data_IF_826895653491
#
_entry.id   IF_826895653491
#
_cell.length_a   1.000
_cell.length_b   1.000
_cell.length_c   1.000
_cell.angle_alpha   90.00
_cell.angle_beta   90.00
_cell.angle_gamma   90.00
#
_symmetry.space_group_name_H-M   'P 1'
#
loop_
_entity.id
_entity.type
_entity.pdbx_description
1 polymer ?
#
# COMPACT_ATOMS: atom_id res chain seq x y z
N UNK A 1 11.97 18.78 12.45
CA UNK A 1 13.19 17.44 11.74
C UNK A 1 13.25 16.88 12.56
N UNK A 2 12.61 15.33 11.72
CA UNK A 2 12.62 13.90 12.81
C UNK A 2 13.86 13.65 13.66
N UNK A 3 13.83 13.36 14.47
CA UNK A 3 14.82 12.62 15.07
C UNK A 3 15.25 11.54 14.33
N UNK A 4 16.77 11.51 14.71
CA UNK A 4 17.57 10.53 13.11
C UNK A 4 16.72 9.03 13.40
N UNK A 5 16.17 8.74 14.65
CA UNK A 5 15.59 7.31 15.17
C UNK A 5 14.09 6.99 14.97
N UNK A 6 13.21 8.10 15.13
CA UNK A 6 12.34 8.25 14.34
C UNK A 6 12.14 8.37 13.07
N UNK A 7 12.74 8.51 12.25
CA UNK A 7 13.01 8.72 10.67
C UNK A 7 13.18 7.43 10.08
N UNK A 8 14.33 6.66 11.10
CA UNK A 8 14.45 5.69 10.26
C UNK A 8 13.51 4.44 10.73
N UNK A 9 12.52 4.58 12.11
CA UNK A 9 11.79 3.90 12.60
C UNK A 9 10.63 4.16 11.11
N UNK A 10 10.10 5.34 10.87
CA UNK A 10 9.09 5.93 9.98
C UNK A 10 9.00 5.19 8.42
N UNK A 11 10.35 5.26 7.79
CA UNK A 11 10.82 4.99 6.63
C UNK A 11 10.89 3.35 6.74
N UNK A 12 11.56 2.95 7.44
CA UNK A 12 11.78 1.48 8.07
C UNK A 12 10.27 1.21 7.31
N UNK A 13 9.10 0.97 8.34
CA UNK A 13 7.80 0.66 8.05
C UNK A 13 7.08 1.01 6.79
N UNK A 14 7.19 2.28 6.28
CA UNK A 14 7.26 2.44 4.71
C UNK A 14 7.54 1.34 4.00
N UNK A 15 8.83 1.05 3.47
CA UNK A 15 9.16 0.40 2.91
C UNK A 15 8.71 -0.84 2.83
N UNK A 16 8.63 -1.84 4.27
CA UNK A 16 8.00 -3.29 4.37
C UNK A 16 6.96 -2.78 3.83
N UNK A 17 5.88 -1.99 4.03
CA UNK A 17 4.40 -2.37 3.55
C UNK A 17 4.45 -1.75 2.09
N UNK A 18 5.21 -0.89 1.50
CA UNK A 18 5.96 -0.86 0.14
C UNK A 18 5.65 -2.18 -0.40
N UNK A 19 6.98 -2.71 -0.29
CA UNK A 19 7.15 -3.99 -0.54
C UNK A 19 6.63 -5.29 -0.88
N UNK A 20 5.71 -4.78 0.27
CA UNK A 20 4.34 -6.10 0.29
C UNK A 20 3.05 -5.88 -0.56
N UNK A 21 3.08 -4.32 -0.90
CA UNK A 21 1.62 -3.55 -1.81
C UNK A 21 2.46 -4.31 -3.46
N UNK A 22 3.53 -3.96 -3.76
CA UNK A 22 4.16 -4.32 -5.11
C UNK A 22 4.09 -5.67 -5.45
N UNK A 23 4.38 -6.64 -4.68
CA UNK A 23 4.11 -8.22 -4.59
C UNK A 23 3.09 -8.32 -4.43
N UNK A 24 2.03 -7.33 -3.93
CA UNK A 24 0.56 -7.80 -4.18
C UNK A 24 -0.17 -7.34 -5.49
N UNK A 25 0.72 -6.53 -6.03
CA UNK A 25 0.21 -5.69 -7.55
C UNK A 25 0.29 -6.55 -8.61
N UNK A 26 1.61 -7.33 -8.32
CA UNK A 26 2.24 -8.47 -8.64
C UNK A 26 1.62 -9.80 -9.46
N UNK A 27 0.93 -10.00 -7.95
CA UNK A 27 0.34 -11.17 -7.86
C UNK A 27 -1.36 -10.61 -8.34
N UNK A 28 -1.92 -9.99 -8.28
CA UNK A 28 -3.29 -9.41 -9.21
C UNK A 28 -3.16 -9.35 -10.61
N UNK A 29 -2.44 -8.34 -11.11
CA UNK A 29 -2.01 -8.61 -12.23
C UNK A 29 -1.69 -9.92 -12.93
N UNK A 30 -1.03 -10.76 -12.63
CA UNK A 30 -0.62 -12.47 -13.06
C UNK A 30 -2.04 -12.80 -13.18
N UNK A 31 -2.81 -12.78 -11.56
CA UNK A 31 -4.07 -13.36 -12.23
C UNK A 31 -5.31 -13.03 -12.93
N UNK A 32 -5.04 -11.97 -13.30
CA UNK A 32 -6.31 -11.18 -14.12
C UNK A 32 -5.30 -11.44 -15.80
N UNK A 33 -4.29 -11.51 -16.25
CA UNK A 33 -3.46 -11.69 -17.62
C UNK A 33 -3.68 -13.42 -17.43
N UNK A 34 -3.68 -14.29 -16.81
CA UNK A 34 -4.39 -15.70 -16.97
C UNK A 34 -5.99 -15.41 -17.18
N UNK A 35 -6.31 -14.83 -17.69
CA UNK A 35 -7.55 -15.20 -17.71
C UNK A 35 -7.96 -15.40 -19.33
N UNK A 36 -9.00 -15.71 -20.19
CA UNK A 36 -9.03 -15.79 -21.17
C UNK A 36 -9.13 -14.46 -21.90
N UNK A 37 -8.64 -14.06 -23.17
CA UNK A 37 -8.07 -12.56 -23.82
C UNK A 37 -9.59 -11.72 -24.08
N UNK A 38 -10.80 -13.13 -24.14
CA UNK A 38 -12.23 -12.25 -24.14
C UNK A 38 -12.55 -11.54 -22.56
N UNK A 39 -11.41 -11.61 -21.63
CA UNK A 39 -12.19 -11.36 -20.37
C UNK A 39 -10.78 -9.95 -20.20
N UNK A 40 -9.79 -9.96 -20.96
CA UNK A 40 -8.83 -8.87 -20.87
C UNK A 40 -9.17 -7.17 -21.87
N UNK A 41 -9.53 -6.25 -20.44
CA UNK A 41 -10.06 -5.06 -21.23
C UNK A 41 -9.15 -4.35 -22.20
N UNK A 42 -9.31 -3.25 -22.43
CA UNK A 42 -8.68 -2.73 -23.70
C UNK A 42 -7.21 -2.10 -23.21
N UNK A 43 -7.06 -2.28 -22.51
CA UNK A 43 -6.10 -1.70 -21.38
C UNK A 43 -4.96 -2.75 -21.21
N UNK A 44 -3.56 -2.52 -21.07
CA UNK A 44 -2.26 -3.10 -20.87
C UNK A 44 -2.17 -3.59 -19.10
N UNK A 45 -2.57 -4.08 -18.79
CA UNK A 45 -2.51 -4.29 -17.42
C UNK A 45 -1.39 -4.27 -16.72
N UNK A 46 0.11 -4.59 -17.44
CA UNK A 46 0.93 -4.30 -16.73
C UNK A 46 1.19 -3.05 -16.63
N UNK A 47 0.78 -2.27 -17.11
CA UNK A 47 0.27 -0.62 -17.48
C UNK A 47 0.06 -0.70 -15.79
N UNK A 48 -1.22 -0.96 -16.22
CA UNK A 48 -2.08 -0.19 -15.04
C UNK A 48 -1.40 -0.89 -13.45
N UNK A 49 -0.57 -2.13 -13.47
CA UNK A 49 0.26 -1.93 -12.30
C UNK A 49 1.19 -1.20 -12.18
N UNK A 50 2.20 -0.66 -12.98
CA UNK A 50 2.97 0.52 -13.07
C UNK A 50 2.83 1.56 -12.68
N UNK A 51 1.72 2.41 -12.81
CA UNK A 51 0.67 3.18 -12.51
C UNK A 51 0.37 3.23 -11.05
N UNK A 52 -0.52 1.79 -10.52
CA UNK A 52 -0.60 1.52 -9.31
C UNK A 52 0.34 1.82 -8.49
N UNK A 53 1.67 1.24 -8.81
CA UNK A 53 3.07 1.23 -8.11
C UNK A 53 3.60 2.79 -7.93
N UNK A 54 2.94 3.74 -8.79
CA UNK A 54 3.37 5.47 -9.36
C UNK A 54 4.88 5.79 -9.58
N UNK A 55 5.20 4.77 -10.72
CA UNK A 55 6.83 4.39 -11.21
C UNK A 55 6.67 4.46 -12.64
N UNK A 56 5.67 4.21 -13.55
CA UNK A 56 4.89 4.54 -14.57
C UNK A 56 6.08 5.26 -15.34
N UNK A 57 6.33 6.31 -15.43
CA UNK A 57 7.42 7.46 -16.07
C UNK A 57 8.79 6.79 -15.88
N UNK A 58 9.18 6.57 -14.81
CA UNK A 58 10.68 5.96 -14.85
C UNK A 58 10.79 4.70 -15.09
N UNK A 59 9.27 3.89 -15.14
CA UNK A 59 9.98 2.62 -16.17
C UNK A 59 10.09 2.93 -17.64
N UNK A 60 9.64 3.29 -18.35
CA UNK A 60 10.17 4.11 -19.91
C UNK A 60 11.21 4.68 -19.80
N UNK A 61 12.06 5.18 -18.86
CA UNK A 61 13.82 5.53 -19.13
C UNK A 61 14.42 4.32 -19.21
N UNK A 62 13.71 3.08 -18.95
CA UNK A 62 14.57 2.15 -18.83
C UNK A 62 14.48 1.00 -19.60
N UNK A 63 12.62 0.96 -19.74
CA UNK A 63 12.52 -0.11 -20.69
C UNK A 63 11.15 0.42 -21.96
N UNK A 64 11.01 0.08 -23.38
CA UNK A 64 10.40 0.73 -24.12
C UNK A 64 8.76 0.11 -23.82
N UNK A 65 8.80 -1.12 -23.46
CA UNK A 65 7.68 -1.84 -23.70
C UNK A 65 6.69 -2.12 -22.25
N UNK A 66 6.06 -2.14 -21.81
CA UNK A 66 5.28 -2.86 -20.41
C UNK A 66 4.98 -3.94 -21.01
N UNK A 67 5.90 -5.30 -21.11
CA UNK A 67 5.36 -6.64 -20.66
C UNK A 67 5.66 -7.31 -19.48
N UNK A 68 5.17 -8.49 -19.51
CA UNK A 68 5.09 -9.30 -17.83
C UNK A 68 6.68 -9.13 -17.59
N UNK A 69 7.44 -9.66 -18.37
CA UNK A 69 8.94 -9.93 -18.30
C UNK A 69 9.34 -8.68 -17.76
N UNK A 70 9.35 -7.55 -18.12
CA UNK A 70 9.70 -6.09 -17.91
C UNK A 70 9.71 -5.60 -16.90
N UNK A 71 8.16 -5.78 -16.43
CA UNK A 71 7.30 -4.94 -15.28
C UNK A 71 7.69 -5.91 -14.34
N UNK A 72 7.83 -7.27 -14.21
CA UNK A 72 7.85 -8.11 -13.10
C UNK A 72 9.41 -8.07 -12.38
N UNK A 73 10.36 -7.62 -13.71
CA UNK A 73 12.43 -7.67 -13.65
C UNK A 73 11.94 -5.96 -12.81
N UNK A 74 11.13 -5.16 -13.26
CA UNK A 74 11.12 -3.44 -12.63
C UNK A 74 10.81 -3.77 -11.27
N UNK A 75 9.49 -3.84 -11.35
CA UNK A 75 8.99 -3.82 -9.62
C UNK A 75 9.61 -4.93 -8.45
N UNK A 76 9.85 -5.72 -9.41
CA UNK A 76 10.72 -6.64 -8.18
C UNK A 76 12.39 -6.65 -7.86
N UNK A 77 13.04 -6.84 -8.91
CA UNK A 77 14.52 -6.56 -8.77
C UNK A 77 15.17 -5.45 -9.03
N UNK A 78 14.70 -4.49 -10.00
CA UNK A 78 15.47 -3.24 -10.64
C UNK A 78 16.10 -2.44 -9.79
N UNK A 79 17.52 -2.07 -9.67
CA UNK A 79 18.18 -1.19 -8.97
C UNK A 79 17.90 0.54 -9.29
N UNK A 80 17.25 -0.07 -10.56
CA UNK A 80 16.92 1.69 -10.83
C UNK A 80 15.75 2.06 -10.45
N UNK A 81 15.10 1.19 -9.76
CA UNK A 81 13.66 1.54 -9.28
C UNK A 81 13.85 1.92 -7.79
N UNK A 82 13.82 2.58 -7.01
CA UNK A 82 13.98 3.01 -5.79
C UNK A 82 12.92 1.82 -4.89
N UNK A 83 11.61 2.44 -5.47
CA UNK A 83 10.53 1.67 -5.16
C UNK A 83 10.34 0.30 -5.13
N UNK A 84 11.51 -1.09 -5.80
CA UNK A 84 11.33 -2.07 -6.14
C UNK A 84 11.68 -2.85 -5.04
N UNK A 85 11.05 -4.33 -4.87
CA UNK A 85 10.71 -5.15 -3.84
C UNK A 85 12.35 -5.18 -2.94
N UNK A 86 13.30 -5.73 -3.96
CA UNK A 86 14.21 -5.50 -3.73
C UNK A 86 15.00 -4.32 -3.31
N UNK A 87 15.05 -3.04 -4.04
CA UNK A 87 15.86 -1.51 -2.83
C UNK A 87 14.67 -1.31 -1.38
N UNK A 88 13.51 -1.75 -1.68
CA UNK A 88 12.79 -1.24 -0.46
C UNK A 88 13.19 -2.10 0.89
N UNK A 89 13.33 -3.75 0.58
CA UNK A 89 13.97 -4.72 1.77
C UNK A 89 15.33 -4.35 1.98
N UNK A 90 16.20 -3.79 0.85
CA UNK A 90 17.61 -3.20 1.24
C UNK A 90 17.82 -2.00 2.19
N UNK A 91 16.35 -1.13 1.66
CA UNK A 91 16.51 0.26 2.54
C UNK A 91 15.45 0.04 3.65
N UNK A 92 15.08 -1.03 3.76
CA UNK A 92 14.40 -1.82 5.20
C UNK A 92 16.27 -2.05 6.22
N UNK A 93 16.38 -2.71 5.64
CA UNK A 93 18.00 -3.47 6.16
C UNK A 93 18.39 -2.33 7.36
N UNK A 94 18.69 -1.16 5.66
CA UNK A 94 19.24 -0.15 6.22
C UNK A 94 18.81 0.91 7.87
N UNK A 95 17.62 0.96 7.70
CA UNK A 95 17.21 1.71 8.41
C UNK A 95 17.00 0.94 9.95
N UNK A 96 16.73 -0.64 9.88
CA UNK A 96 16.64 -1.45 11.03
C UNK A 96 17.96 -1.61 11.58
N UNK A 97 19.23 -1.42 10.72
CA UNK A 97 20.87 -1.38 11.63
C UNK A 97 20.93 0.24 12.12
N UNK A 98 20.09 1.23 11.47
CA UNK A 98 20.70 2.36 12.15
C UNK A 98 19.81 2.39 13.40
N UNK A 99 18.86 1.73 13.68
CA UNK A 99 17.82 1.91 14.81
C UNK A 99 17.62 0.38 15.71
N UNK A 100 18.94 -0.24 15.62
CA UNK A 100 18.88 -1.56 15.84
C UNK A 100 19.00 -1.41 17.68
N UNK A 101 19.00 -0.77 18.55
CA UNK A 101 18.72 -0.68 19.91
C UNK A 101 17.24 0.18 19.97
N UNK A 102 16.12 0.60 18.82
CA UNK A 102 14.73 0.84 19.38
C UNK A 102 14.32 -0.15 18.44
N UNK A 103 14.36 -1.52 17.93
CA UNK A 103 14.03 -2.77 17.57
C UNK A 103 14.28 -3.62 18.56
N UNK A 104 12.90 -4.50 18.10
CA UNK A 104 13.10 -5.43 18.80
C UNK A 104 14.19 -6.95 18.29
N UNK A 105 14.10 -8.03 18.84
CA UNK A 105 14.97 -8.66 18.58
C UNK A 105 14.17 -9.72 17.44
N UNK A 106 12.91 -9.89 17.14
CA UNK A 106 12.24 -10.42 16.16
C UNK A 106 11.89 -9.71 15.59
N UNK A 107 11.91 -8.27 15.18
CA UNK A 107 11.63 -7.51 14.39
C UNK A 107 12.80 -7.08 13.62
N UNK A 108 13.95 -7.39 14.30
CA UNK A 108 15.43 -7.03 13.78
C UNK A 108 15.70 -8.41 12.55
N UNK A 109 15.46 -9.69 13.24
CA UNK A 109 15.87 -11.05 12.68
C UNK A 109 14.52 -10.87 10.92
N UNK A 110 13.64 -10.87 11.68
CA UNK A 110 12.47 -10.39 10.17
C UNK A 110 13.42 -10.18 9.26
N UNK A 111 14.01 -8.86 9.60
CA UNK A 111 14.04 -7.78 7.93
C UNK A 111 15.44 -8.22 8.05
N UNK A 112 16.50 -8.68 8.56
CA UNK A 112 18.01 -9.21 8.80
C UNK A 112 17.47 -10.54 7.63
N UNK A 113 16.56 -11.38 8.10
CA UNK A 113 16.58 -12.74 7.42
C UNK A 113 16.10 -12.60 6.01
N UNK A 114 15.04 -12.02 6.06
CA UNK A 114 14.39 -11.39 4.46
C UNK A 114 15.30 -10.79 3.96
N UNK A 115 16.28 -9.90 4.13
CA UNK A 115 17.58 -9.46 3.43
C UNK A 115 18.62 -10.38 3.13
N UNK A 116 19.03 -11.28 4.02
CA UNK A 116 19.50 -12.33 3.38
C UNK A 116 19.07 -13.19 2.30
N UNK A 117 17.73 -13.88 2.62
CA UNK A 117 17.63 -14.65 1.76
C UNK A 117 17.45 -14.25 0.31
N UNK A 118 16.72 -12.86 0.12
CA UNK A 118 16.59 -12.10 -0.79
C UNK A 118 17.87 -12.13 -1.98
N UNK A 119 18.94 -11.82 -1.15
CA UNK A 119 21.07 -12.63 -1.80
C UNK A 119 21.02 -13.66 -2.15
N UNK A 120 20.83 -14.54 -0.98
CA UNK A 120 21.32 -16.09 -1.53
C UNK A 120 20.10 -16.62 -2.40
N UNK A 121 18.86 -16.20 -2.18
CA UNK A 121 17.77 -17.79 -2.86
C UNK A 121 17.53 -16.53 -4.35
N UNK A 122 16.90 -15.33 -3.82
CA UNK A 122 16.49 -14.82 -5.03
C UNK A 122 17.18 -13.26 -6.16
N UNK A 123 18.74 -13.55 -5.78
CA UNK A 123 19.63 -12.45 -6.24
C UNK A 123 19.73 -13.17 -7.57
N UNK A 124 19.31 -13.73 -8.61
CA UNK A 124 19.12 -13.95 -9.74
C UNK A 124 18.00 -13.45 -10.35
N UNK A 125 16.78 -13.33 -9.61
CA UNK A 125 15.38 -13.01 -10.35
C UNK A 125 14.93 -14.41 -10.03
N UNK A 126 13.50 -14.21 -10.49
CA UNK A 126 13.07 -15.37 -10.61
C UNK A 126 12.75 -15.54 -12.20
N UNK A 127 12.78 -17.42 -12.81
CA UNK A 127 13.01 -17.77 -13.88
C UNK A 127 11.68 -18.24 -14.09
N UNK A 128 10.69 -18.67 -13.65
CA UNK A 128 9.39 -18.73 -13.98
C UNK A 128 8.08 -18.40 -12.79
N UNK A 129 7.06 -18.64 -13.61
CA UNK A 129 5.98 -17.72 -12.81
C UNK A 129 5.29 -18.88 -11.48
N UNK A 130 6.19 -19.86 -11.26
CA UNK A 130 5.89 -20.44 -10.04
C UNK A 130 6.61 -20.21 -8.95
N UNK A 131 8.03 -19.65 -9.23
CA UNK A 131 9.53 -18.82 -8.84
C UNK A 131 8.82 -17.53 -8.21
N UNK A 132 8.29 -17.20 -9.19
CA UNK A 132 7.73 -15.85 -9.24
C UNK A 132 6.70 -15.77 -8.40
N UNK A 133 5.78 -16.70 -7.55
CA UNK A 133 4.54 -17.06 -6.71
C UNK A 133 5.08 -17.13 -5.58
N UNK A 134 6.35 -18.43 -5.34
CA UNK A 134 7.05 -18.07 -4.31
C UNK A 134 7.85 -17.15 -3.64
N UNK A 135 8.72 -15.86 -4.92
CA UNK A 135 9.02 -15.00 -4.06
C UNK A 135 8.02 -13.82 -3.78
N UNK A 136 6.98 -14.13 -4.73
CA UNK A 136 5.76 -12.93 -3.73
C UNK A 136 5.19 -12.98 -2.78
N UNK A 137 4.87 -14.08 -2.18
CA UNK A 137 4.92 -15.25 -0.58
C UNK A 137 5.54 -14.69 0.10
N UNK A 138 7.30 -15.27 0.20
CA UNK A 138 8.22 -14.60 0.57
C UNK A 138 8.10 -13.10 1.13
N UNK A 139 7.71 -12.30 0.35
CA UNK A 139 7.27 -10.94 0.53
C UNK A 139 6.85 -10.53 1.49
N UNK A 140 5.28 -11.42 1.11
CA UNK A 140 3.87 -11.12 2.10
C UNK A 140 4.51 -11.68 3.45
N UNK A 141 4.75 -12.59 3.56
CA UNK A 141 5.00 -13.45 4.72
C UNK A 141 5.91 -12.44 6.08
N UNK A 142 7.37 -11.83 5.04
CA UNK A 142 8.18 -10.90 5.43
C UNK A 142 7.24 -9.93 6.49
N UNK A 143 6.46 -8.97 5.20
CA UNK A 143 5.63 -7.81 5.49
C UNK A 143 4.64 -8.38 7.30
N UNK A 144 4.10 -9.19 6.92
CA UNK A 144 3.27 -10.06 7.95
C UNK A 144 3.90 -10.46 9.82
N UNK A 145 4.90 -11.28 9.15
CA UNK A 145 6.17 -11.35 10.57
C UNK A 145 6.20 -10.07 11.20
N UNK A 146 7.11 -9.25 10.53
CA UNK A 146 7.72 -7.66 11.10
C UNK A 146 6.45 -6.99 11.33
N UNK A 147 5.02 -6.78 11.21
CA UNK A 147 3.90 -6.11 11.28
C UNK A 147 3.77 -6.73 12.92
N UNK A 148 3.52 -8.25 12.84
CA UNK A 148 3.17 -9.20 13.85
C UNK A 148 3.85 -9.22 15.07
N UNK A 149 5.37 -9.24 14.58
CA UNK A 149 6.17 -8.84 15.65
C UNK A 149 6.64 -7.25 16.42
N UNK A 150 6.03 -6.04 15.56
CA UNK A 150 6.01 -4.98 16.01
C UNK A 150 4.88 -4.59 16.94
N UNK A 151 3.46 -5.19 16.67
CA UNK A 151 2.57 -5.69 17.41
C UNK A 151 3.16 -6.02 18.75
N UNK A 152 3.50 -7.05 18.55
CA UNK A 152 3.74 -8.07 20.20
C UNK A 152 4.50 -7.77 20.67
N UNK A 153 5.88 -7.09 20.43
CA UNK A 153 7.11 -6.91 21.18
C UNK A 153 7.40 -5.56 21.99
N UNK A 154 6.92 -5.01 20.41
CA UNK A 154 7.27 -3.10 20.97
C UNK A 154 6.59 -2.44 22.33
N UNK A 155 7.11 -1.90 23.07
CA UNK A 155 6.59 -0.96 24.10
C UNK A 155 6.21 0.46 23.41
N UNK A 156 4.97 0.27 23.91
CA UNK A 156 3.72 1.19 23.37
C UNK A 156 4.51 2.46 23.70
N UNK A 157 5.34 3.11 23.02
CA UNK A 157 6.37 4.62 22.70
C UNK A 157 6.55 4.97 21.56
N UNK A 158 6.87 6.13 21.62
CA UNK A 158 7.30 7.28 20.69
C UNK A 158 7.80 5.94 18.96
N UNK A 159 8.60 5.68 19.37
CA UNK A 159 9.41 4.10 18.36
C UNK A 159 8.10 3.90 17.75
N UNK A 160 7.05 3.18 18.33
CA UNK A 160 6.43 2.17 18.07
C UNK A 160 5.49 3.02 17.38
N UNK A 161 4.77 4.17 17.90
CA UNK A 161 4.23 5.10 17.43
C UNK A 161 4.84 5.55 15.96
N UNK A 162 5.55 6.17 15.50
CA UNK A 162 6.20 6.29 14.48
C UNK A 162 6.64 5.38 13.31
N UNK A 163 6.78 4.21 13.81
CA UNK A 163 6.62 2.94 13.13
C UNK A 163 5.03 2.84 12.64
N UNK A 164 4.36 2.91 13.47
CA UNK A 164 3.04 2.61 13.12
C UNK A 164 2.56 4.12 11.93
N UNK A 165 2.93 5.08 12.49
CA UNK A 165 2.95 6.51 11.04
C UNK A 165 2.67 6.00 9.86
N UNK A 166 4.25 5.63 9.59
CA UNK A 166 4.41 4.61 8.66
C UNK A 166 3.88 3.45 7.86
N UNK A 167 3.56 3.21 8.33
CA UNK A 167 3.18 1.72 8.00
C UNK A 167 1.43 2.39 7.49
N UNK A 168 0.59 3.26 8.40
CA UNK A 168 -0.86 3.99 8.05
C UNK A 168 -0.59 4.53 6.56
N UNK A 169 0.60 5.25 6.82
CA UNK A 169 0.20 6.55 5.56
C UNK A 169 0.82 5.50 4.39
N UNK A 170 1.86 4.91 4.49
CA UNK A 170 1.84 3.50 3.39
C UNK A 170 0.98 2.94 2.36
N UNK A 171 -0.04 2.54 3.44
CA UNK A 171 -1.08 1.53 3.51
C UNK A 171 -2.08 2.89 3.03
N UNK A 172 -1.88 3.72 3.07
CA UNK A 172 -3.66 4.82 2.76
C UNK A 172 -3.38 5.47 1.39
N UNK A 173 -1.66 5.44 1.18
CA UNK A 173 -1.62 5.49 -0.11
C UNK A 173 -1.59 4.53 -1.29
N UNK A 174 -1.02 3.63 -1.05
CA UNK A 174 -1.32 2.37 -2.04
C UNK A 174 -2.97 1.87 -2.37
N UNK A 175 -3.63 2.08 -1.29
CA UNK A 175 -5.53 1.82 -1.76
C UNK A 175 -6.41 2.95 -2.51
N UNK A 176 -5.48 4.26 -2.01
CA UNK A 176 -5.58 5.20 -2.87
C UNK A 176 -5.33 5.17 -4.18
N UNK A 177 -4.39 5.03 -4.39
CA UNK A 177 -3.36 4.43 -6.26
C UNK A 177 -3.95 3.23 -6.49
N UNK A 178 -4.24 2.36 -5.71
CA UNK A 178 -5.06 1.29 -6.62
C UNK A 178 -6.76 1.96 -7.18
N UNK A 179 -7.43 2.67 -6.21
CA UNK A 179 -8.41 3.04 -6.28
C UNK A 179 -8.28 4.41 -7.47
N UNK A 180 -7.51 4.95 -7.80
CA UNK A 180 -6.97 5.88 -8.92
C UNK A 180 -7.04 5.51 -10.05
N UNK A 181 -6.33 4.22 -10.11
CA UNK A 181 -5.82 3.48 -11.71
C UNK A 181 -6.93 3.03 -12.08
N UNK A 182 -8.02 2.34 -10.99
CA UNK A 182 -9.41 1.55 -11.58
C UNK A 182 -10.59 2.19 -11.37
N UNK A 183 -10.68 3.35 -11.00
CA UNK A 183 -11.80 4.22 -11.19
C UNK A 183 -12.88 3.87 -12.20
N UNK A 184 -12.72 3.98 -13.06
CA UNK A 184 -12.97 3.82 -14.25
C UNK A 184 -13.67 2.17 -14.35
N UNK A 185 -13.50 1.15 -13.65
CA UNK A 185 -14.09 0.15 -13.24
C UNK A 185 -14.87 0.16 -12.16
N UNK A 186 -14.61 0.97 -11.77
CA UNK A 186 -15.84 1.35 -10.01
C UNK A 186 -16.91 2.04 -10.54
N UNK A 187 -16.81 2.81 -11.84
CA UNK A 187 -17.56 3.90 -12.29
C UNK A 187 -17.90 3.76 -13.55
N UNK A 188 -18.55 2.67 -14.09
CA UNK A 188 -18.63 2.79 -15.59
C UNK A 188 -20.05 3.60 -16.25
N UNK A 189 -19.86 4.40 -17.16
CA UNK A 189 -20.43 5.54 -17.65
C UNK A 189 -22.18 5.03 -18.36
N UNK A 190 -21.99 3.55 -18.93
CA UNK A 190 -23.15 3.16 -19.68
C UNK A 190 -23.09 2.26 -19.89
N UNK A 191 -22.30 1.38 -19.54
CA UNK A 191 -22.36 -0.18 -20.00
C UNK A 191 -23.41 -1.37 -18.80
N UNK A 192 -23.80 -2.41 -19.14
CA UNK A 192 -24.39 -3.30 -18.19
C UNK A 192 -23.73 -3.83 -17.42
N UNK A 193 -23.61 -3.40 -16.54
CA UNK A 193 -23.04 -3.07 -15.35
C UNK A 193 -23.49 -4.91 -14.76
N UNK A 194 -21.73 -5.65 -14.46
CA UNK A 194 -21.96 -6.57 -13.88
C UNK A 194 -21.72 -7.78 -14.81
N UNK A 195 -21.49 -7.78 -15.83
CA UNK A 195 -20.45 -8.46 -16.83
C UNK A 195 -19.28 -9.38 -15.67
N UNK A 196 -19.01 -10.77 -16.53
CA UNK A 196 -18.28 -11.27 -15.80
C UNK A 196 -16.47 -10.96 -15.66
N UNK A 197 -16.47 -10.13 -17.03
CA UNK A 197 -15.39 -9.33 -16.99
C UNK A 197 -15.29 -8.21 -15.68
N UNK A 198 -16.23 -7.46 -15.40
CA UNK A 198 -16.22 -6.53 -14.46
C UNK A 198 -16.02 -7.18 -12.74
N UNK A 199 -16.76 -8.16 -12.79
CA UNK A 199 -16.48 -9.22 -11.49
C UNK A 199 -14.95 -9.78 -11.23
N UNK A 200 -13.93 -10.16 -12.11
CA UNK A 200 -12.76 -9.84 -12.18
C UNK A 200 -11.76 -9.25 -11.80
N UNK A 201 -12.37 -7.79 -12.66
CA UNK A 201 -11.62 -6.59 -12.02
C UNK A 201 -11.48 -6.35 -10.59
N UNK A 202 -13.09 -6.50 -10.04
CA UNK A 202 -13.29 -5.99 -9.26
C UNK A 202 -12.77 -6.87 -7.59
N UNK A 203 -13.10 -7.95 -7.90
CA UNK A 203 -12.46 -9.31 -7.19
C UNK A 203 -10.60 -8.76 -7.25
N UNK A 204 -10.53 -8.54 -8.07
CA UNK A 204 -8.62 -8.51 -8.08
C UNK A 204 -8.39 -7.19 -7.53
N UNK A 205 -9.21 -6.19 -7.68
CA UNK A 205 -8.78 -4.92 -6.62
C UNK A 205 -8.79 -4.95 -5.00
N UNK A 206 -9.65 -6.30 -4.94
CA UNK A 206 -10.25 -6.64 -3.12
C UNK A 206 -8.76 -7.18 -3.09
N UNK A 207 -8.82 -8.16 -4.08
CA UNK A 207 -7.62 -8.89 -3.31
C UNK A 207 -6.27 -8.57 -3.48
N UNK A 208 -6.07 -7.49 -4.01
CA UNK A 208 -4.56 -6.96 -4.09
C UNK A 208 -4.58 -5.99 -2.43
N UNK A 209 -6.13 -6.11 -2.19
CA UNK A 209 -6.12 -5.12 -0.61
C UNK A 209 -6.02 -6.11 0.45
N UNK A 210 -6.62 -7.40 0.11
CA UNK A 210 -6.76 -8.75 1.07
C UNK A 210 -8.08 -8.22 2.04
N UNK A 211 -9.31 -7.48 0.71
CA UNK A 211 -10.46 -6.85 1.51
C UNK A 211 -11.87 -8.05 0.43
N UNK A 212 -11.43 -9.04 0.01
CA UNK A 212 -12.66 -9.97 -0.64
C UNK A 212 -13.32 -10.66 0.52
N UNK A 213 -12.70 -11.46 1.58
CA UNK A 213 -13.35 -11.81 2.27
C UNK A 213 -14.42 -10.69 3.15
N UNK A 214 -13.61 -10.05 3.70
CA UNK A 214 -14.20 -8.87 4.44
C UNK A 214 -15.32 -7.89 3.45
N UNK A 215 -15.27 -7.42 2.46
CA UNK A 215 -16.38 -7.47 1.34
C UNK A 215 -17.73 -8.36 1.53
N UNK A 216 -17.50 -9.66 1.56
CA UNK A 216 -18.64 -10.19 1.84
C UNK A 216 -19.14 -10.45 3.45
N UNK A 217 -18.65 -10.46 4.17
CA UNK A 217 -18.71 -9.97 5.67
C UNK A 217 -19.38 -8.82 5.89
N UNK A 218 -19.15 -7.67 5.41
CA UNK A 218 -20.04 -6.25 5.72
C UNK A 218 -21.14 -6.42 4.75
N UNK A 219 -21.21 -6.52 3.38
CA UNK A 219 -22.21 -6.54 2.75
C UNK A 219 -23.49 -7.67 2.25
N UNK A 220 -22.80 -9.09 2.68
CA UNK A 220 -23.38 -9.91 2.38
C UNK A 220 -23.90 -10.15 0.79
N UNK A 221 -23.66 -9.26 -0.23
CA UNK A 221 -24.19 -9.36 -1.80
C UNK A 221 -23.46 -9.27 -2.96
N UNK A 222 -23.57 -9.70 -3.83
CA UNK A 222 -22.77 -9.82 -4.86
C UNK A 222 -21.34 -8.63 -4.94
N UNK A 223 -20.34 -8.60 -5.94
CA UNK A 223 -19.97 -7.44 -5.85
C UNK A 223 -20.40 -6.08 -6.54
N UNK A 224 -20.23 -4.77 -6.04
CA UNK A 224 -21.05 -4.16 -7.05
C UNK A 224 -19.73 -2.84 -6.55
N UNK A 225 -19.49 -2.15 -7.35
CA UNK A 225 -19.02 -1.10 -7.85
C UNK A 225 -18.94 0.15 -6.30
N UNK A 226 -19.58 0.62 -6.29
CA UNK A 226 -20.29 1.96 -5.00
C UNK A 226 -19.58 0.90 -3.83
N UNK A 227 -20.05 -0.21 -3.33
CA UNK A 227 -19.84 -0.87 -2.23
C UNK A 227 -18.37 -0.88 -2.09
N UNK A 228 -17.62 -1.78 -3.41
CA UNK A 228 -15.94 -1.77 -2.88
C UNK A 228 -15.46 -0.59 -2.56
N UNK A 229 -16.05 0.63 -3.68
CA UNK A 229 -15.59 1.97 -3.30
C UNK A 229 -15.92 2.34 -1.54
N UNK A 230 -16.96 2.44 -1.06
CA UNK A 230 -17.68 2.27 0.07
C UNK A 230 -16.77 2.01 0.85
N UNK A 231 -16.37 0.68 0.81
CA UNK A 231 -15.17 -0.27 1.61
C UNK A 231 -13.98 -0.11 1.17
N UNK A 232 -13.31 0.65 0.61
CA UNK A 232 -12.00 0.91 0.83
C UNK A 232 -11.98 2.45 0.86
N UNK A 233 -12.85 3.32 1.17
CA UNK A 233 -12.69 4.76 0.98
C UNK A 233 -13.65 4.81 2.57
N UNK A 234 -14.57 4.60 3.12
CA UNK A 234 -15.04 5.39 4.32
C UNK A 234 -15.37 4.26 5.46
N UNK A 235 -14.85 2.77 5.15
CA UNK A 235 -15.42 1.65 6.01
C UNK A 235 -14.42 1.94 7.51
N UNK A 236 -14.85 2.22 8.64
CA UNK A 236 -13.79 2.31 9.39
C UNK A 236 -13.06 0.82 10.03
N UNK A 237 -13.66 -0.30 9.56
CA UNK A 237 -13.53 -1.36 10.08
C UNK A 237 -12.22 -2.18 9.43
N UNK A 238 -12.35 -1.38 7.89
CA UNK A 238 -10.95 -2.19 7.07
C UNK A 238 -10.10 -1.56 7.13
N UNK A 239 -8.85 -2.61 7.97
CA UNK A 239 -7.64 -1.82 8.67
C UNK A 239 -6.93 -1.14 7.17
N UNK A 240 -7.19 -1.89 5.79
CA UNK A 240 -6.45 -1.01 4.54
C UNK A 240 -7.39 0.11 3.91
N UNK A 241 -8.87 0.24 4.43
CA UNK A 241 -9.94 2.02 4.18
C UNK A 241 -8.91 2.98 4.44
N UNK A 242 -9.37 4.26 3.75
CA UNK A 242 -8.86 5.30 3.65
C UNK A 242 -8.95 6.06 5.18
N UNK A 243 -10.48 5.52 5.57
CA UNK A 243 -11.02 5.97 6.97
C UNK A 243 -9.95 5.30 7.55
N UNK A 244 -10.06 4.32 7.90
CA UNK A 244 -9.52 3.32 9.07
C UNK A 244 -8.20 3.36 9.10
N UNK A 245 -6.93 3.57 7.86
CA UNK A 245 -5.96 4.61 8.26
C UNK A 245 -5.81 5.64 8.36
N UNK A 246 -6.83 6.49 8.80
CA UNK A 246 -6.50 7.99 9.20
C UNK A 246 -6.97 7.96 10.47
N UNK A 247 -7.97 7.14 10.95
CA UNK A 247 -7.77 6.70 12.27
C UNK A 247 -6.86 6.27 13.42
N UNK A 248 -6.49 5.41 12.09
CA UNK A 248 -4.80 5.08 13.02
C UNK A 248 -3.74 6.44 13.17
N UNK A 249 -3.55 6.72 12.25
CA UNK A 249 -2.46 8.32 12.10
C UNK A 249 -2.78 9.30 12.97
N UNK A 250 -4.84 9.15 13.22
CA UNK A 250 -4.69 10.69 14.27
C UNK A 250 -4.35 10.06 15.60
N UNK A 251 -4.85 8.65 15.83
CA UNK A 251 -4.48 8.01 17.39
C UNK A 251 -2.90 8.48 17.46
N UNK A 252 -2.10 7.47 16.63
CA UNK A 252 -0.74 7.47 16.24
C UNK A 252 -0.02 8.96 16.75
N UNK A 253 -0.24 9.98 16.23
CA UNK A 253 0.02 11.46 16.34
C UNK A 253 -0.38 12.07 16.95
N UNK A 254 -1.55 11.80 18.02
CA UNK A 254 -2.18 12.26 19.11
C UNK A 254 -1.27 11.33 20.35
N UNK A 255 -0.97 9.95 20.36
CA UNK A 255 0.18 9.65 21.63
C UNK A 255 1.45 10.32 21.40
N UNK A 256 2.01 10.32 20.31
CA UNK A 256 3.40 11.09 20.01
C UNK A 256 3.31 12.59 20.72
N UNK A 257 1.53 13.22 20.06
CA UNK A 257 2.11 14.53 21.14
C UNK A 257 2.18 14.65 21.98
N UNK A 258 0.91 13.64 22.70
CA UNK A 258 1.55 13.48 24.42
C UNK A 258 2.70 13.26 24.72
N UNK A 259 3.68 12.55 24.37
CA UNK A 259 4.96 11.49 24.91
C UNK A 259 5.93 13.38 24.62
N UNK A 260 5.31 13.85 23.65
CA UNK A 260 6.81 15.56 23.31
C UNK A 260 6.06 16.09 23.99
N UNK A 261 5.03 16.27 24.46
CA UNK A 261 4.05 17.62 25.05
C UNK A 261 4.05 18.33 24.27
N UNK A 262 3.74 18.23 22.86
CA UNK A 262 3.48 19.30 21.53
C UNK A 262 2.73 18.56 20.43
N UNK A 263 1.78 19.44 20.18
CA UNK A 263 -0.15 18.63 19.42
C UNK A 263 0.63 20.08 18.65
N UNK A 264 0.01 19.54 17.31
CA UNK A 264 1.01 20.35 16.12
C UNK A 264 0.26 20.56 14.47
N UNK A 265 1.12 20.72 13.39
CA UNK A 265 0.24 21.27 12.24
C UNK A 265 -0.18 19.58 11.62
N UNK A 266 0.04 18.16 12.12
CA UNK A 266 0.41 16.99 11.42
C UNK A 266 -0.85 16.17 12.21
N UNK A 267 -1.07 16.69 13.25
CA UNK A 267 -2.16 16.47 14.46
C UNK A 267 -4.02 16.84 13.21
N UNK A 268 -3.45 18.35 12.69
CA UNK A 268 -4.61 19.38 12.96
C UNK A 268 -5.16 18.91 11.32
N UNK A 269 -3.64 18.50 10.55
CA UNK A 269 -4.07 17.71 8.76
C UNK A 269 -4.78 16.63 8.78
N UNK A 270 -4.14 15.80 9.71
CA UNK A 270 -4.95 14.20 10.12
C UNK A 270 -6.01 14.63 10.44
N UNK A 271 -6.59 15.14 11.21
CA UNK A 271 -7.72 15.27 11.55
C UNK A 271 -8.44 16.02 10.89
N UNK A 272 -8.51 16.82 9.91
CA UNK A 272 -9.02 17.65 8.72
C UNK A 272 -9.37 16.46 7.83
N UNK A 273 -8.58 15.88 7.85
CA UNK A 273 -8.69 14.86 6.55
C UNK A 273 -9.64 13.81 7.01
N UNK A 274 -9.32 13.33 8.45
CA UNK A 274 -10.17 12.28 8.83
C UNK A 274 -11.70 12.68 9.31
N UNK A 275 -11.86 14.03 8.90
CA UNK A 275 -13.33 14.80 9.85
C UNK A 275 -13.70 14.84 7.84
N UNK A 276 -13.21 14.89 7.41
CA UNK A 276 -13.84 15.01 6.01
C UNK A 276 -14.25 13.42 5.62
N UNK A 277 -13.66 12.70 5.26
CA UNK A 277 -13.61 11.10 5.56
C UNK A 277 -15.04 10.88 6.33
N UNK A 278 -14.77 10.83 7.86
CA UNK A 278 -16.13 10.62 8.64
C UNK A 278 -17.61 11.16 7.83
N UNK A 279 -17.73 12.42 7.96
CA UNK A 279 -18.63 13.15 7.11
C UNK A 279 -19.27 13.12 5.84
N UNK A 280 -18.06 12.37 4.62
CA UNK A 280 -18.48 12.22 3.00
C UNK A 280 -19.69 11.02 3.37
N UNK A 281 -20.46 11.09 2.35
CA UNK A 281 -21.34 10.01 1.53
C UNK A 281 -20.98 9.35 0.37
N UNK A 282 -20.84 8.32 0.29
CA UNK A 282 -20.58 7.80 -1.32
C UNK A 282 -21.43 8.51 -2.04
N UNK A 283 -22.59 8.88 -2.01
CA UNK A 283 -23.38 9.25 -3.06
C UNK A 283 -23.18 10.70 -3.07
N UNK A 284 -22.35 11.52 -2.08
CA UNK A 284 -22.09 12.89 -2.49
C UNK A 284 -20.28 12.75 -3.43
N UNK A 285 -19.59 11.54 -3.01
CA UNK A 285 -18.35 11.52 -3.85
C UNK A 285 -18.90 10.94 -5.19
N UNK A 286 -19.91 10.30 -5.41
CA UNK A 286 -20.00 10.12 -6.60
C UNK A 286 -20.30 11.55 -7.87
N UNK A 287 -20.95 12.14 -7.02
CA UNK A 287 -21.76 13.54 -7.66
C UNK A 287 -20.79 14.31 -8.15
N UNK A 288 -19.70 14.84 -7.25
CA UNK A 288 -18.64 15.36 -7.28
C UNK A 288 -17.34 14.67 -8.14
N UNK A 289 -17.54 13.44 -8.28
CA UNK A 289 -16.14 12.78 -8.74
C UNK A 289 -15.39 12.02 -7.74
N UNK A 290 -14.81 10.66 -8.41
CA UNK A 290 -14.19 9.97 -6.98
C UNK A 290 -13.21 9.92 -7.21
N UNK A 291 -12.83 10.31 -9.23
CA UNK A 291 -10.98 10.48 -8.96
C UNK A 291 -10.77 11.67 -8.52
N UNK A 292 -11.26 13.17 -8.72
CA UNK A 292 -11.07 13.92 -7.89
C UNK A 292 -10.87 14.43 -6.23
N UNK A 293 -11.94 13.57 -6.01
CA UNK A 293 -11.85 12.92 -4.08
C UNK A 293 -10.70 11.97 -3.95
N UNK A 294 -10.26 11.02 -4.93
CA UNK A 294 -8.65 10.38 -4.41
C UNK A 294 -7.07 10.94 -4.68
N UNK A 295 -8.00 12.16 -5.79
CA UNK A 295 -6.62 12.63 -5.89
C UNK A 295 -6.20 13.84 -4.87
N UNK A 296 -7.19 14.65 -4.44
CA UNK A 296 -7.22 15.12 -3.68
C UNK A 296 -6.61 14.82 -2.38
N UNK A 297 -7.19 13.90 -2.01
CA UNK A 297 -6.98 12.42 -0.80
C UNK A 297 -5.31 12.11 -0.79
N UNK A 298 -4.84 11.57 -2.26
CA UNK A 298 -3.37 11.48 -2.51
C UNK A 298 -2.62 12.41 -1.91
N UNK A 299 -3.00 13.62 -2.55
CA UNK A 299 -2.14 15.22 -2.58
C UNK A 299 -2.17 15.29 -0.25
N UNK A 300 -3.43 14.68 0.05
CA UNK A 300 -3.06 15.63 1.19
C UNK A 300 -2.56 14.74 2.19
N UNK A 301 -2.31 13.59 1.65
CA UNK A 301 -1.49 12.12 2.31
C UNK A 301 0.09 12.01 2.37
N UNK A 302 0.60 12.50 0.91
CA UNK A 302 1.17 12.92 0.65
C UNK A 302 1.92 14.24 1.75
N UNK A 303 1.64 15.31 1.66
CA UNK A 303 1.26 16.74 2.74
C UNK A 303 1.75 16.13 4.07
N UNK A 304 0.69 15.58 4.46
CA UNK A 304 0.89 14.93 5.94
C UNK A 304 2.31 14.03 6.29
N UNK A 305 2.59 13.44 5.13
CA UNK A 305 4.00 13.17 5.47
C UNK A 305 5.03 13.98 5.16
N UNK A 306 5.01 15.33 4.56
CA UNK A 306 6.28 16.60 4.71
C UNK A 306 5.81 16.95 6.08
N UNK A 307 4.85 17.16 6.33
CA UNK A 307 4.29 18.01 7.98
C UNK A 307 5.20 17.29 9.13
N UNK A 308 4.64 15.62 8.88
CA UNK A 308 5.25 15.03 9.81
C UNK A 308 6.94 15.00 9.69
N UNK A 309 7.76 15.21 8.67
CA UNK A 309 9.05 15.54 8.56
C UNK A 309 9.63 16.78 9.14
N UNK A 310 8.73 17.87 8.85
CA UNK A 310 8.92 18.83 9.52
C UNK A 310 8.65 18.96 11.13
N UNK A 311 8.00 18.57 11.21
CA UNK A 311 7.21 18.92 13.08
C UNK A 311 8.53 18.09 13.76
N UNK A 312 8.23 16.93 14.00
CA UNK A 312 8.99 16.17 14.49
C UNK A 312 10.72 15.81 13.60
#
# INVERSE_FOLDING_TARGET
MLSRTAENLYWLARYVERAEYIARTIDATLRVTALPATYIGKTNEWESALLTAGVSASFYDVYQEATEQNVVEYLAFSPSNPSSIKNCIEAARLNSRSVRTALTSEMWDTINSAWIELGEVWGKGTSSREELARFLRFVQETSLRFDGSAYRTMLRNDAYWFSRLGLHLERADNTARILDVKYHVLLPEEEHVGGPLDYYQWTSILRSVSALTAYHWVYRETLKPWLIADLLILNDTLPRSLASCYSNLVRNLDQIGVAYGRQGASQRHARGVRNRLEHSHMDDIFQHGVHEFIQEFIADNSRLGEIITRQY
#
